data_IF_216747339664
#
_entry.id   IF_216747339664
#
_cell.length_a   1.000
_cell.length_b   1.000
_cell.length_c   1.000
_cell.angle_alpha   90.00
_cell.angle_beta   90.00
_cell.angle_gamma   90.00
#
_symmetry.space_group_name_H-M   'P 1'
#
loop_
_entity.id
_entity.type
_entity.pdbx_description
1 polymer ?
#
# COMPACT_ATOMS: atom_id res chain seq x y z
N UNK A 1 10.96 -15.82 -3.76
CA UNK A 1 9.76 -15.48 -4.82
C UNK A 1 9.93 -14.21 -4.89
N UNK A 2 10.24 -12.85 -3.71
CA UNK A 2 10.86 -11.77 -3.94
C UNK A 2 12.13 -11.16 -4.73
N UNK A 3 12.29 -11.40 -5.76
CA UNK A 3 13.31 -10.52 -5.70
C UNK A 3 13.90 -9.30 -4.84
N UNK A 4 15.12 -9.14 -4.07
CA UNK A 4 14.87 -8.15 -3.33
C UNK A 4 15.17 -6.81 -4.19
N UNK A 5 15.21 -6.88 -5.21
CA UNK A 5 15.32 -5.61 -6.60
C UNK A 5 14.13 -5.05 -6.53
N UNK A 6 12.79 -5.17 -5.85
CA UNK A 6 11.51 -4.37 -5.71
C UNK A 6 12.20 -3.65 -4.51
N UNK A 7 12.81 -3.44 -3.48
CA UNK A 7 13.29 -2.82 -2.50
C UNK A 7 14.56 -2.38 -2.25
N UNK A 8 14.58 -2.40 -3.92
CA UNK A 8 16.65 -1.65 -4.32
C UNK A 8 16.09 -0.16 -4.40
N UNK A 9 15.12 0.44 -4.96
CA UNK A 9 15.11 1.75 -5.29
C UNK A 9 13.67 2.57 -4.67
N UNK A 10 13.87 3.55 -4.19
CA UNK A 10 12.67 4.23 -3.58
C UNK A 10 11.54 4.14 -4.72
N UNK A 11 11.71 4.39 -6.00
CA UNK A 11 10.82 4.46 -7.33
C UNK A 11 9.70 3.42 -7.18
N UNK A 12 10.35 1.87 -6.92
CA UNK A 12 10.03 1.11 -7.33
C UNK A 12 8.76 0.62 -5.49
N UNK A 13 9.76 1.37 -4.92
CA UNK A 13 9.02 0.93 -3.67
C UNK A 13 7.45 1.82 -3.48
N UNK A 14 7.69 3.24 -4.07
CA UNK A 14 6.71 4.40 -3.95
C UNK A 14 5.40 3.60 -5.14
N UNK A 15 6.02 2.72 -6.59
CA UNK A 15 5.28 2.06 -7.33
C UNK A 15 4.19 1.40 -7.01
N UNK A 16 5.04 0.14 -6.18
CA UNK A 16 4.38 -0.98 -5.39
C UNK A 16 3.32 -0.70 -4.26
N UNK A 17 3.36 0.84 -3.27
CA UNK A 17 2.64 1.48 -2.56
C UNK A 17 1.75 1.73 -3.27
N UNK A 18 1.68 2.76 -4.36
CA UNK A 18 0.71 3.39 -5.15
C UNK A 18 -0.07 2.10 -5.31
N UNK A 19 -0.24 1.15 -6.21
CA UNK A 19 -0.53 -0.54 -6.61
C UNK A 19 -1.25 -0.64 -5.45
N UNK A 20 -0.98 -1.10 -4.20
CA UNK A 20 -0.92 -1.77 -3.16
C UNK A 20 -2.79 -0.72 -3.03
N UNK A 21 -2.64 1.10 -2.16
CA UNK A 21 -3.20 1.67 -2.12
C UNK A 21 -4.60 1.89 -2.96
N UNK A 22 -4.19 1.98 -4.25
CA UNK A 22 -4.98 1.79 -5.68
C UNK A 22 -6.43 0.37 -5.21
N UNK A 23 -5.25 -0.27 -5.15
CA UNK A 23 -6.34 -1.69 -5.09
C UNK A 23 -7.39 -1.64 -3.82
N UNK A 24 -6.81 -1.21 -2.88
CA UNK A 24 -7.47 -1.10 -1.09
C UNK A 24 -8.65 -0.44 -1.80
N UNK A 25 -8.10 0.72 -1.99
CA UNK A 25 -9.52 1.91 -2.52
C UNK A 25 -10.56 1.67 -3.20
N UNK A 26 -10.30 0.90 -4.35
CA UNK A 26 -10.93 0.44 -4.90
C UNK A 26 -12.14 -0.62 -4.63
N UNK A 27 -10.99 -1.45 -3.94
CA UNK A 27 -12.10 -2.51 -3.21
C UNK A 27 -12.91 -2.24 -2.36
N UNK A 28 -12.76 -1.15 -1.44
CA UNK A 28 -13.47 -0.16 -0.58
C UNK A 28 -14.78 0.47 -1.32
N UNK A 29 -14.13 1.44 -2.40
CA UNK A 29 -15.49 1.57 -2.78
C UNK A 29 -16.06 1.06 -3.61
N UNK A 30 -16.14 -0.29 -4.57
CA UNK A 30 -16.87 -1.36 -4.54
C UNK A 30 -17.65 -2.21 -3.38
N UNK A 31 -16.99 -1.81 -2.11
CA UNK A 31 -17.44 -2.66 -1.07
C UNK A 31 -18.52 -1.71 -0.56
N UNK A 32 -18.44 -0.03 -0.54
CA UNK A 32 -19.42 0.96 -0.16
C UNK A 32 -20.69 0.68 -1.30
N UNK A 33 -20.01 0.85 -2.72
CA UNK A 33 -21.41 0.60 -3.46
C UNK A 33 -22.30 -0.73 -3.21
N UNK A 34 -21.84 -1.94 -2.92
CA UNK A 34 -22.51 -3.53 -2.73
C UNK A 34 -23.75 -3.14 -1.36
N UNK A 35 -22.76 -2.72 -0.32
CA UNK A 35 -23.19 -2.28 1.37
C UNK A 35 -23.64 -1.45 1.31
N UNK A 36 -23.41 -0.71 1.18
CA UNK A 36 -23.40 0.88 1.09
C UNK A 36 -25.06 2.11 0.24
N UNK A 37 -25.22 2.87 0.23
CA UNK A 37 -26.13 3.62 -0.30
C UNK A 37 -25.35 4.08 -1.82
N UNK A 38 -24.06 3.44 -2.23
CA UNK A 38 -23.83 3.81 -3.28
C UNK A 38 -22.17 4.05 -3.49
N UNK A 39 -21.41 4.43 -4.21
CA UNK A 39 -20.31 4.80 -4.44
C UNK A 39 -19.98 6.34 -3.71
N UNK A 40 -19.67 6.14 -2.40
CA UNK A 40 -19.22 7.07 -1.75
C UNK A 40 -17.87 7.18 -1.00
N UNK A 41 -16.70 7.97 -1.61
CA UNK A 41 -15.37 8.10 -1.06
C UNK A 41 -15.87 8.32 0.46
N UNK A 42 -15.67 6.78 1.57
CA UNK A 42 -15.92 7.39 2.88
C UNK A 42 -14.51 7.97 3.46
N UNK A 43 -14.48 8.47 4.64
CA UNK A 43 -13.51 8.59 5.47
C UNK A 43 -12.89 6.99 5.97
N UNK A 44 -13.83 5.87 6.07
CA UNK A 44 -12.90 4.57 6.68
C UNK A 44 -12.45 4.17 4.95
N UNK A 45 -12.28 4.61 3.71
CA UNK A 45 -12.10 4.20 2.36
C UNK A 45 -10.35 5.08 2.47
N UNK A 46 -10.34 5.80 3.09
CA UNK A 46 -9.46 7.08 3.12
C UNK A 46 -8.73 6.28 3.99
N UNK A 47 -8.90 6.61 4.90
CA UNK A 47 -8.20 6.14 6.48
C UNK A 47 -7.29 4.40 6.18
N UNK A 48 -8.40 3.59 5.43
CA UNK A 48 -7.40 2.21 4.81
C UNK A 48 -6.69 2.85 3.87
N UNK A 49 -6.90 3.41 2.94
CA UNK A 49 -5.77 3.59 1.54
C UNK A 49 -5.11 4.08 2.31
N UNK A 50 -4.71 4.67 3.06
CA UNK A 50 -3.75 5.71 3.73
C UNK A 50 -2.85 4.82 4.62
N UNK A 51 -3.42 3.49 5.79
CA UNK A 51 -2.64 2.59 5.84
C UNK A 51 -2.13 1.90 4.63
N UNK A 52 -2.76 1.42 3.99
CA UNK A 52 -2.09 0.39 3.31
C UNK A 52 -1.08 1.13 2.30
N UNK A 53 -0.81 2.20 2.42
CA UNK A 53 -0.10 3.51 1.64
C UNK A 53 1.63 3.54 2.66
N UNK A 54 1.34 3.89 3.77
CA UNK A 54 2.22 4.02 5.12
C UNK A 54 2.63 2.54 5.31
N UNK A 55 1.83 1.35 5.24
CA UNK A 55 2.13 0.01 6.31
C UNK A 55 3.00 -0.43 4.95
N UNK A 56 3.26 -0.39 3.65
CA UNK A 56 4.09 -1.03 2.62
C UNK A 56 5.31 0.04 2.67
N UNK A 57 5.25 1.46 2.89
CA UNK A 57 6.63 1.94 2.82
C UNK A 57 7.28 1.48 4.20
N UNK A 58 6.70 1.53 5.09
CA UNK A 58 6.95 1.56 7.01
C UNK A 58 8.07 -0.02 6.19
N UNK A 59 7.07 -1.32 5.95
CA UNK A 59 7.78 -2.52 5.67
C UNK A 59 8.85 -2.47 4.86
N UNK A 60 8.69 -1.50 3.65
CA UNK A 60 9.85 -1.40 2.54
C UNK A 60 11.50 -0.66 3.10
N UNK A 61 10.95 0.10 4.32
CA UNK A 61 12.11 0.97 4.98
C UNK A 61 12.61 -0.01 5.75
N UNK A 62 11.81 -0.85 6.80
CA UNK A 62 12.03 -2.11 7.55
C UNK A 62 13.41 -2.73 6.83
N UNK A 63 12.87 -3.43 5.75
CA UNK A 63 13.69 -4.48 5.07
C UNK A 63 14.79 -3.82 4.57
N UNK A 64 14.76 -2.64 4.11
CA UNK A 64 15.94 -1.87 3.51
C UNK A 64 17.38 -2.05 4.50
N UNK A 65 16.50 -2.10 5.97
CA UNK A 65 17.52 -1.42 7.37
C UNK A 65 18.15 -2.61 7.47
N UNK A 66 17.59 -3.85 7.10
CA UNK A 66 17.80 -5.25 7.42
C UNK A 66 18.92 -5.49 6.70
N UNK A 67 18.45 -5.41 5.61
CA UNK A 67 19.78 -5.62 4.10
C UNK A 67 21.09 -4.89 4.40
N UNK A 68 20.92 -3.47 4.76
CA UNK A 68 22.02 -2.71 5.00
C UNK A 68 23.10 -2.75 6.53
N UNK A 69 22.20 -3.61 7.09
CA UNK A 69 23.03 -3.95 8.73
C UNK A 69 23.40 -5.31 8.80
N UNK A 70 23.20 -5.83 7.34
CA UNK A 70 23.63 -7.79 6.70
C UNK A 70 25.17 -7.44 6.44
N UNK A 71 25.77 -6.00 5.65
CA UNK A 71 26.89 -5.60 4.78
C UNK A 71 28.00 -5.70 6.00
#
# INVERSE_FOLDING_TARGET
MFDGRAFRSWAHVLVGACFLSSLFLTIMVMTEEVVGEGARLSRAALVVTAAAFLGYVGTAWIVRREMSASE
#
